data_IF_306538563542
#
_entry.id   IF_306538563542
#
_cell.length_a   1.000
_cell.length_b   1.000
_cell.length_c   1.000
_cell.angle_alpha   90.00
_cell.angle_beta   90.00
_cell.angle_gamma   90.00
#
_symmetry.space_group_name_H-M   'P 1'
#
loop_
_entity.id
_entity.type
_entity.pdbx_description
1 polymer ?
#
# COMPACT_ATOMS: atom_id res chain seq x y z
N UNK A 1 -22.50 -5.19 9.21
CA UNK A 1 -22.58 -6.11 7.59
C UNK A 1 -20.86 -6.03 7.54
N UNK A 2 -20.39 -7.47 6.62
CA UNK A 2 -18.72 -7.45 6.56
C UNK A 2 -18.66 -6.53 5.30
N UNK A 3 -17.88 -6.30 5.03
CA UNK A 3 -17.20 -5.13 3.93
C UNK A 3 -16.21 -5.83 2.88
N UNK A 4 -16.05 -6.25 2.15
CA UNK A 4 -15.04 -6.70 1.37
C UNK A 4 -14.44 -5.25 0.39
N UNK A 5 -13.31 -5.55 0.57
CA UNK A 5 -12.45 -4.69 -0.20
C UNK A 5 -11.57 -5.35 -1.43
N UNK A 6 -11.65 -4.80 -2.58
CA UNK A 6 -11.07 -5.60 -3.38
C UNK A 6 -10.05 -4.60 -3.79
N UNK A 7 -8.72 -4.86 -4.67
CA UNK A 7 -7.57 -3.60 -4.67
C UNK A 7 -6.59 -3.83 -5.75
N UNK A 8 -6.45 -2.86 -6.36
CA UNK A 8 -5.27 -3.18 -7.11
C UNK A 8 -3.98 -2.06 -7.04
N UNK A 9 -2.66 -2.76 -7.44
CA UNK A 9 -1.28 -2.05 -7.10
C UNK A 9 -0.47 -1.52 -8.57
N UNK A 10 -0.66 -0.22 -8.89
CA UNK A 10 -0.04 -0.02 -10.39
C UNK A 10 0.88 0.73 -9.52
N UNK A 11 2.33 0.10 -10.13
CA UNK A 11 3.41 0.93 -10.18
C UNK A 11 4.62 0.78 -11.29
N UNK A 12 5.50 1.11 -10.90
CA UNK A 12 6.71 1.08 -12.07
C UNK A 12 7.37 -0.11 -11.42
N UNK A 13 7.85 -0.44 -13.27
CA UNK A 13 8.54 -1.72 -14.07
C UNK A 13 9.94 -1.80 -13.36
N UNK A 14 10.44 -0.28 -13.53
CA UNK A 14 12.40 -0.01 -13.50
C UNK A 14 12.31 1.45 -12.70
N UNK A 15 13.84 1.30 -12.61
CA UNK A 15 14.03 2.04 -11.66
C UNK A 15 15.58 2.26 -11.41
N UNK A 16 16.32 3.21 -10.91
CA UNK A 16 17.69 3.22 -10.36
C UNK A 16 17.75 3.31 -9.39
N UNK A 17 18.92 3.12 -8.48
CA UNK A 17 19.40 3.13 -6.70
C UNK A 17 18.95 4.69 -6.83
N UNK A 18 18.60 5.12 -5.51
CA UNK A 18 18.68 6.53 -5.43
C UNK A 18 17.60 7.93 -6.05
N UNK A 19 16.87 7.24 -7.51
CA UNK A 19 16.51 7.97 -7.85
C UNK A 19 15.04 7.81 -8.07
N UNK A 20 14.21 9.04 -7.68
CA UNK A 20 12.70 8.90 -7.37
C UNK A 20 12.10 8.20 -8.67
N UNK A 21 11.37 7.14 -7.92
CA UNK A 21 10.51 6.36 -8.88
C UNK A 21 9.52 6.71 -9.35
N UNK A 22 9.22 6.16 -10.38
CA UNK A 22 6.97 6.72 -10.63
C UNK A 22 6.54 6.10 -9.97
N UNK A 23 5.32 7.14 -9.92
CA UNK A 23 4.07 6.70 -8.57
C UNK A 23 3.77 5.39 -8.34
N UNK A 24 3.84 4.82 -7.35
CA UNK A 24 2.99 3.61 -6.87
C UNK A 24 1.13 4.21 -6.83
N UNK A 25 0.15 3.46 -7.24
CA UNK A 25 -0.64 4.20 -6.81
C UNK A 25 -1.85 2.58 -6.60
N UNK A 26 -2.39 2.70 -5.70
CA UNK A 26 -3.42 1.39 -4.86
C UNK A 26 -4.84 2.55 -4.65
N UNK A 27 -5.59 1.48 -5.88
CA UNK A 27 -6.97 1.74 -5.83
C UNK A 27 -7.65 0.28 -4.86
N UNK A 28 -8.63 0.84 -4.18
CA UNK A 28 -9.35 0.18 -3.74
C UNK A 28 -11.11 0.21 -4.16
N UNK A 29 -11.50 -0.66 -4.48
CA UNK A 29 -13.22 -0.62 -4.41
C UNK A 29 -13.85 -1.76 -3.07
N UNK A 30 -15.73 -1.03 -3.00
CA UNK A 30 -15.77 -1.63 -1.86
C UNK A 30 -17.10 -2.39 -2.00
N UNK A 31 -17.39 -4.02 -1.59
CA UNK A 31 -18.05 -4.36 -2.08
C UNK A 31 -19.10 -5.22 -1.28
N UNK A 32 -20.58 -5.29 -0.88
CA UNK A 32 -21.09 -5.76 -0.18
C UNK A 32 -20.84 -7.62 -0.21
N UNK A 33 -21.83 -8.39 0.59
CA UNK A 33 -21.56 -9.65 1.27
C UNK A 33 -21.84 -10.48 -0.44
N UNK A 34 -22.31 -9.76 -0.57
CA UNK A 34 -23.01 -10.53 -2.31
C UNK A 34 -21.60 -10.20 -3.68
N UNK A 35 -21.03 -9.50 -3.35
CA UNK A 35 -19.95 -9.51 -4.62
C UNK A 35 -20.52 -7.57 -5.17
N UNK A 36 -21.36 -7.02 -5.02
CA UNK A 36 -21.72 -5.90 -5.56
C UNK A 36 -21.15 -4.71 -5.63
N UNK A 37 -20.66 -4.00 -6.37
CA UNK A 37 -19.86 -2.74 -6.05
C UNK A 37 -20.78 -1.55 -5.17
N UNK A 38 -20.42 -1.09 -4.41
CA UNK A 38 -20.65 -0.10 -3.26
C UNK A 38 -20.42 1.09 -3.67
N UNK A 39 -20.75 2.19 -3.32
CA UNK A 39 -20.51 3.69 -3.48
C UNK A 39 -19.75 4.11 -2.62
N UNK A 40 -18.64 4.63 -3.28
CA UNK A 40 -17.31 5.12 -2.14
C UNK A 40 -17.29 6.98 -2.03
N UNK A 41 -18.06 7.47 -0.34
CA UNK A 41 -17.99 8.71 -0.23
C UNK A 41 -16.53 8.84 0.76
N UNK A 42 -16.22 10.11 0.93
CA UNK A 42 -15.19 10.86 1.66
C UNK A 42 -14.98 10.63 3.17
N UNK A 43 -16.44 10.14 3.37
CA UNK A 43 -16.31 9.27 5.15
C UNK A 43 -16.12 7.98 5.28
N UNK A 44 -15.77 7.53 4.24
CA UNK A 44 -15.59 5.98 3.91
C UNK A 44 -13.86 5.41 4.53
N UNK A 45 -13.09 7.12 3.51
CA UNK A 45 -11.58 6.90 3.79
C UNK A 45 -10.97 7.41 5.05
N UNK A 46 -11.58 8.00 6.49
CA UNK A 46 -11.52 8.14 7.18
C UNK A 46 -10.93 7.18 8.32
N UNK A 47 -9.85 7.67 8.94
CA UNK A 47 -9.26 6.30 9.94
C UNK A 47 -8.68 5.06 8.86
N UNK A 48 -8.53 5.14 7.08
CA UNK A 48 -7.92 3.86 6.21
C UNK A 48 -6.58 5.06 5.99
N UNK A 49 -5.81 3.84 6.42
CA UNK A 49 -4.31 3.83 6.21
C UNK A 49 -3.60 3.17 4.98
N UNK A 50 -2.86 3.80 4.21
CA UNK A 50 -1.90 2.62 3.06
C UNK A 50 -0.75 3.06 3.41
N UNK A 51 -0.42 1.65 3.73
CA UNK A 51 1.14 1.16 3.94
C UNK A 51 1.39 0.66 2.28
N UNK A 52 2.48 1.66 1.92
CA UNK A 52 3.56 0.22 1.05
C UNK A 52 5.19 0.48 1.53
N UNK A 53 5.51 -1.19 1.41
CA UNK A 53 6.76 -1.57 1.28
C UNK A 53 7.41 -2.44 0.48
N UNK A 54 8.63 -2.89 0.37
CA UNK A 54 9.38 -3.66 -0.62
C UNK A 54 9.29 -5.20 -0.14
N UNK A 55 9.35 -6.18 -0.83
CA UNK A 55 9.79 -7.81 -0.98
C UNK A 55 10.52 -7.93 -2.14
N UNK A 56 11.18 -9.05 -1.67
CA UNK A 56 11.67 -9.91 -2.77
C UNK A 56 10.69 -9.80 -3.48
N UNK A 57 11.77 -10.45 -5.08
CA UNK A 57 10.80 -11.12 -6.09
C UNK A 57 9.81 -11.93 -6.11
N UNK A 58 10.28 -12.91 -4.85
CA UNK A 58 9.25 -13.79 -4.64
C UNK A 58 7.81 -14.07 -3.88
N UNK A 59 8.14 -12.39 -3.27
CA UNK A 59 7.11 -11.59 -2.64
C UNK A 59 7.02 -12.20 -1.12
N UNK A 60 8.25 -13.08 -0.40
CA UNK A 60 8.04 -13.45 0.36
C UNK A 60 8.52 -13.12 1.97
N UNK A 61 9.77 -12.27 1.78
CA UNK A 61 10.30 -11.22 2.68
C UNK A 61 10.80 -9.87 1.92
N UNK A 62 10.07 -9.35 3.55
CA UNK A 62 9.57 -7.70 3.73
C UNK A 62 11.42 -7.40 3.35
N UNK A 63 11.56 -6.17 2.62
CA UNK A 63 13.07 -5.90 3.00
C UNK A 63 12.73 -3.88 3.16
N UNK A 64 13.94 -3.60 3.87
CA UNK A 64 14.30 -2.13 4.18
C UNK A 64 14.59 -1.34 3.59
N UNK A 65 14.32 -1.38 2.25
CA UNK A 65 15.79 -0.61 0.98
C UNK A 65 14.79 0.73 0.62
N UNK A 66 13.49 0.75 0.92
CA UNK A 66 12.42 1.79 0.53
C UNK A 66 12.85 2.53 1.05
N UNK A 67 13.02 4.07 0.32
CA UNK A 67 13.38 5.32 1.39
C UNK A 67 11.54 6.32 0.92
N UNK A 68 11.40 6.97 1.57
CA UNK A 68 10.17 8.32 1.10
C UNK A 68 9.00 8.25 1.95
N UNK A 69 7.94 8.64 1.71
CA UNK A 69 6.95 8.35 1.97
C UNK A 69 5.97 7.25 1.79
N UNK A 70 6.06 6.31 2.92
CA UNK A 70 5.69 5.17 2.58
C UNK A 70 4.38 4.45 3.21
N UNK A 71 3.53 5.74 3.89
CA UNK A 71 2.28 5.61 4.65
C UNK A 71 1.29 7.00 4.19
N UNK A 72 0.07 6.62 3.69
CA UNK A 72 -0.52 7.76 3.15
C UNK A 72 -1.94 7.27 3.86
N UNK A 73 -3.05 8.64 3.62
CA UNK A 73 -4.36 8.44 3.92
C UNK A 73 -4.91 8.46 2.14
N UNK A 74 -6.12 7.25 1.81
CA UNK A 74 -6.75 6.97 0.07
C UNK A 74 -7.51 8.71 0.37
N UNK A 75 -8.13 8.75 -0.86
CA UNK A 75 -9.04 9.89 -1.25
C UNK A 75 -9.87 9.35 -2.41
N UNK A 76 -11.04 9.63 -2.42
CA UNK A 76 -12.17 8.96 -3.40
C UNK A 76 -11.66 9.94 -5.07
N UNK A 77 -11.43 8.94 -5.69
CA UNK A 77 -11.71 9.32 -7.28
C UNK A 77 -12.56 8.01 -7.98
N UNK A 78 -13.55 8.91 -9.20
CA UNK A 78 -14.00 7.84 -9.24
C UNK A 78 -14.79 6.28 -8.53
N UNK A 79 -15.36 7.04 -7.78
CA UNK A 79 -15.85 5.87 -6.70
C UNK A 79 -15.01 4.92 -5.97
N UNK A 80 -14.04 5.18 -6.44
CA UNK A 80 -12.89 4.31 -5.01
C UNK A 80 -12.08 4.96 -4.81
N UNK A 81 -11.05 4.11 -3.55
CA UNK A 81 -10.17 4.92 -2.74
C UNK A 81 -9.15 5.00 -3.19
N UNK A 82 -8.04 5.92 -3.41
CA UNK A 82 -7.35 5.79 -4.08
C UNK A 82 -5.68 6.63 -3.74
N UNK A 83 -4.72 5.67 -3.30
CA UNK A 83 -3.90 6.32 -2.42
C UNK A 83 -2.66 6.51 -3.37
N UNK A 84 -1.80 7.42 -3.66
CA UNK A 84 -0.81 7.62 -4.61
C UNK A 84 0.43 7.68 -3.95
N UNK A 85 1.49 6.89 -4.24
CA UNK A 85 2.89 7.31 -3.21
C UNK A 85 3.53 8.11 -4.80
N UNK A 86 4.22 9.20 -4.77
CA UNK A 86 5.20 9.96 -5.59
C UNK A 86 6.42 10.25 -5.50
N UNK A 87 6.84 9.91 -4.02
CA UNK A 87 8.15 10.36 -3.88
C UNK A 87 9.16 9.12 -2.87
N UNK A 88 8.74 7.87 -3.61
CA UNK A 88 9.51 7.03 -3.12
C UNK A 88 10.98 6.76 -4.22
N UNK A 89 11.89 6.03 -3.24
CA UNK A 89 13.24 5.80 -3.91
C UNK A 89 13.86 4.41 -3.08
N UNK A 90 14.29 3.91 -4.41
CA UNK A 90 15.07 2.54 -3.56
C UNK A 90 16.43 2.62 -3.55
N UNK A 91 16.98 2.11 -2.48
CA UNK A 91 18.46 2.51 -1.82
C UNK A 91 19.37 1.55 -2.46
N UNK A 92 19.08 0.87 -2.71
CA UNK A 92 19.99 -1.10 -3.22
C UNK A 92 19.50 -1.75 -4.86
N UNK A 93 20.23 -2.09 -4.97
CA UNK A 93 20.24 -2.50 -6.73
C UNK A 93 19.96 -4.07 -6.12
N UNK A 94 18.35 -4.61 -7.53
CA UNK A 94 17.95 -5.90 -7.08
C UNK A 94 16.68 -6.20 -7.83
N UNK A 95 15.69 -6.89 -7.54
CA UNK A 95 14.87 -7.31 -8.04
C UNK A 95 13.43 -7.31 -7.05
N UNK A 96 12.28 -6.75 -6.79
CA UNK A 96 11.49 -6.18 -5.55
C UNK A 96 10.18 -6.67 -6.21
N UNK A 97 9.52 -6.78 -5.59
CA UNK A 97 7.64 -6.28 -5.64
C UNK A 97 7.71 -5.12 -4.53
N UNK A 98 6.47 -4.47 -4.34
CA UNK A 98 5.91 -3.17 -3.75
C UNK A 98 4.44 -4.20 -3.31
N UNK A 99 5.07 -4.70 -1.92
CA UNK A 99 3.51 -4.98 -0.68
C UNK A 99 2.72 -3.53 -0.45
N UNK A 100 1.43 -3.66 -0.47
CA UNK A 100 0.67 -3.09 -0.06
C UNK A 100 -0.45 -3.35 1.04
N UNK A 101 -0.25 -2.68 2.09
CA UNK A 101 -1.03 -3.02 3.58
C UNK A 101 -2.17 -1.90 3.47
N UNK A 102 -3.40 -1.92 4.25
CA UNK A 102 -4.43 -1.10 4.27
C UNK A 102 -5.27 -1.44 5.34
N UNK A 103 -5.10 -0.32 6.88
CA UNK A 103 -5.28 -0.49 7.98
C UNK A 103 -6.65 0.53 8.11
N UNK A 104 -7.66 -0.25 9.13
CA UNK A 104 -8.65 0.92 9.61
C UNK A 104 -8.10 0.85 10.59
N UNK A 105 -7.80 2.34 11.42
CA UNK A 105 -7.20 2.81 12.45
C UNK A 105 -8.47 2.74 13.52
N UNK A 106 -9.78 2.59 13.38
CA UNK A 106 -10.44 2.78 14.29
C UNK A 106 -11.17 1.42 14.75
N UNK A 107 -10.97 0.19 13.86
CA UNK A 107 -11.07 -0.97 14.07
C UNK A 107 -9.74 -1.80 14.85
N UNK A 108 -8.45 -0.67 14.29
CA UNK A 108 -7.21 -1.39 14.80
C UNK A 108 -7.09 -0.55 16.57
N UNK A 109 -7.62 0.12 16.88
CA UNK A 109 -7.42 1.23 17.97
C UNK A 109 -7.99 0.33 19.16
N UNK A 110 -9.17 -0.45 18.66
CA UNK A 110 -10.25 -1.32 19.72
C UNK A 110 -9.34 -2.41 20.25
N UNK A 111 -8.02 -2.70 19.64
CA UNK A 111 -6.96 -3.58 20.07
C UNK A 111 -5.88 -2.96 20.54
N UNK A 112 -5.44 -1.91 20.78
CA UNK A 112 -4.51 -1.13 21.62
C UNK A 112 -4.50 -0.62 23.05
N UNK A 113 -5.31 -0.89 23.29
CA UNK A 113 -5.76 -0.34 24.73
C UNK A 113 -4.46 -1.09 26.19
N UNK A 114 -3.57 -1.49 25.32
CA UNK A 114 -2.70 -2.41 26.35
C UNK A 114 -1.60 -2.37 26.00
N UNK A 115 -0.71 -2.43 25.11
CA UNK A 115 1.30 -2.18 24.56
C UNK A 115 1.23 -1.47 23.96
N UNK A 116 2.17 -0.40 24.46
CA UNK A 116 3.97 0.00 23.81
C UNK A 116 3.63 0.65 22.52
N UNK A 117 4.71 1.68 22.27
CA UNK A 117 5.01 2.45 20.95
C UNK A 117 4.45 1.36 19.72
N UNK A 118 3.90 1.57 18.87
CA UNK A 118 4.06 1.67 17.17
C UNK A 118 3.69 -0.18 16.66
N UNK A 119 3.26 -0.96 16.93
CA UNK A 119 2.70 -1.70 16.25
C UNK A 119 1.40 -1.53 15.00
N UNK A 120 2.02 -2.06 13.77
CA UNK A 120 1.55 -1.82 12.81
C UNK A 120 0.03 -3.00 13.26
N UNK A 121 -0.93 -2.66 12.83
CA UNK A 121 -2.08 -3.34 13.38
C UNK A 121 -2.45 -5.08 12.76
N UNK A 122 -2.23 -6.05 13.18
CA UNK A 122 -2.43 -7.47 12.17
C UNK A 122 -3.68 -7.58 11.52
N UNK A 123 -4.81 -6.54 11.48
CA UNK A 123 -5.78 -6.39 10.57
C UNK A 123 -5.85 -6.12 9.44
N UNK A 124 -5.20 -6.15 8.64
CA UNK A 124 -5.08 -5.17 7.41
C UNK A 124 -6.52 -6.01 6.88
N UNK A 125 -7.41 -4.39 5.54
CA UNK A 125 -8.32 -5.06 5.27
C UNK A 125 -8.16 -5.06 3.82
N UNK A 126 -7.21 -4.82 3.42
CA UNK A 126 -6.20 -5.26 1.81
C UNK A 126 -5.38 -5.28 1.99
N UNK A 127 -4.71 -6.71 1.46
CA UNK A 127 -2.88 -7.25 1.09
C UNK A 127 -2.55 -7.41 -0.21
N UNK A 128 -1.89 -6.33 -1.04
CA UNK A 128 -1.23 -6.38 -2.74
C UNK A 128 -0.03 -6.49 -2.38
N UNK A 129 -0.07 -7.28 -3.78
CA UNK A 129 1.61 -7.27 -4.24
C UNK A 129 1.38 -6.73 -5.41
N UNK A 130 2.59 -5.79 -6.06
CA UNK A 130 2.69 -5.00 -7.17
C UNK A 130 3.33 -5.90 -8.20
N UNK A 131 3.05 -6.10 -9.64
CA UNK A 131 3.96 -6.40 -10.84
C UNK A 131 5.88 -6.19 -9.95
N UNK A 132 6.90 -7.11 -10.79
CA UNK A 132 8.36 -6.79 -10.82
C UNK A 132 8.61 -5.45 -10.95
N UNK A 133 9.36 -5.02 -9.78
CA UNK A 133 10.23 -4.32 -10.33
C UNK A 133 11.74 -4.20 -10.11
N UNK A 134 12.38 -3.67 -10.99
CA UNK A 134 14.04 -3.93 -10.91
C UNK A 134 14.64 -2.59 -10.90
N UNK A 135 15.35 -2.95 -10.27
CA UNK A 135 16.03 -1.50 -9.75
C UNK A 135 18.04 -1.75 -10.66
N UNK A 136 18.20 -0.78 -11.32
CA UNK A 136 19.76 -0.92 -11.60
C UNK A 136 20.44 -0.07 -10.74
N UNK A 137 21.85 0.06 -10.65
CA UNK A 137 22.78 0.82 -10.53
C UNK A 137 22.98 2.06 -11.79
N UNK A 138 23.32 3.11 -11.15
CA UNK A 138 23.96 4.27 -12.33
C UNK A 138 25.09 3.41 -13.13
N UNK A 139 25.22 3.35 -14.07
CA UNK A 139 26.33 3.35 -14.95
C UNK A 139 27.13 4.68 -15.26
N UNK A 140 28.10 4.93 -14.84
CA UNK A 140 28.65 6.02 -14.74
C UNK A 140 29.37 5.78 -15.72
#
# INVERSE_FOLDING_TARGET
MEHRYLGTVDSPRRGMVNEPLGAVTVTLERFDANGTALDVEEVHTVGLVVNVGLTLEDGTTDVEHLEGETTVSPTVVDNKMVATFGRLRVQQAGTYRFHVRVFNLYESVSQFSGLGPARIPSNSIFNGTSETLVIGNHIH
#
